data_IF_059873821457
#
_entry.id   IF_059873821457
#
_cell.length_a   1.000
_cell.length_b   1.000
_cell.length_c   1.000
_cell.angle_alpha   90.00
_cell.angle_beta   90.00
_cell.angle_gamma   90.00
#
_symmetry.space_group_name_H-M   'P 1'
#
loop_
_entity.id
_entity.type
_entity.pdbx_description
1 polymer ?
#
# COMPACT_ATOMS: atom_id res chain seq x y z
N UNK A 1 13.36 23.75 -8.34
CA UNK A 1 13.21 23.66 -7.48
C UNK A 1 12.90 22.29 -6.98
N UNK A 2 12.28 21.86 -7.56
CA UNK A 2 11.45 20.28 -7.49
C UNK A 2 12.56 19.29 -7.02
N UNK A 3 14.42 19.28 -7.99
CA UNK A 3 15.18 18.41 -7.26
C UNK A 3 15.67 18.26 -6.02
N UNK A 4 15.73 19.32 -4.75
CA UNK A 4 16.10 19.66 -4.21
C UNK A 4 15.25 18.38 -2.93
N UNK A 5 13.75 18.76 -3.10
CA UNK A 5 12.62 17.62 -2.16
C UNK A 5 12.95 16.06 -2.56
N UNK A 6 13.44 15.42 -4.24
CA UNK A 6 13.68 13.97 -4.65
C UNK A 6 14.95 13.66 -4.08
N UNK A 7 15.72 14.62 -3.33
CA UNK A 7 17.07 14.19 -3.16
C UNK A 7 16.79 13.65 -1.53
N UNK A 8 15.79 13.60 -0.45
CA UNK A 8 14.95 12.99 0.60
C UNK A 8 14.46 11.81 0.04
N UNK A 9 14.25 11.15 -1.09
CA UNK A 9 13.38 10.05 -1.47
C UNK A 9 14.92 9.18 -1.96
N UNK A 10 16.08 9.93 -2.44
CA UNK A 10 17.00 8.97 -2.92
C UNK A 10 18.05 8.80 -1.61
N UNK A 11 18.02 9.78 -0.82
CA UNK A 11 18.70 9.65 0.72
C UNK A 11 18.22 8.63 1.46
N UNK A 12 16.91 8.14 1.30
CA UNK A 12 16.39 6.98 1.83
C UNK A 12 16.81 5.53 2.34
N UNK A 13 17.13 5.55 3.97
CA UNK A 13 18.09 3.89 3.86
C UNK A 13 17.68 2.54 4.85
N UNK A 14 15.75 3.00 4.04
CA UNK A 14 15.66 1.89 4.14
C UNK A 14 14.81 2.24 6.47
N UNK A 15 15.12 2.54 6.62
CA UNK A 15 14.93 3.42 8.35
C UNK A 15 14.44 4.61 8.62
N UNK A 16 15.24 5.78 8.17
CA UNK A 16 14.91 6.85 8.20
C UNK A 16 13.92 8.23 7.92
N UNK A 17 12.57 7.52 8.09
CA UNK A 17 11.53 8.12 7.46
C UNK A 17 11.63 9.79 8.13
N UNK A 18 12.31 10.44 8.70
CA UNK A 18 12.35 11.97 8.71
C UNK A 18 11.85 12.67 7.57
N UNK A 19 13.12 12.49 6.76
CA UNK A 19 13.59 12.96 5.43
C UNK A 19 11.85 13.10 4.61
N UNK A 20 11.29 11.55 4.96
CA UNK A 20 9.86 11.63 3.74
C UNK A 20 8.70 12.02 4.42
N UNK A 21 8.84 12.16 5.48
CA UNK A 21 8.12 13.12 6.47
C UNK A 21 7.70 14.43 6.06
N UNK A 22 8.94 15.36 5.52
CA UNK A 22 9.09 16.37 5.08
C UNK A 22 8.36 16.73 3.99
N UNK A 23 8.36 15.66 2.63
CA UNK A 23 8.11 15.23 1.37
C UNK A 23 6.79 15.55 1.37
N UNK A 24 5.67 14.90 2.75
CA UNK A 24 4.41 14.58 2.62
C UNK A 24 3.52 16.43 1.91
N UNK A 25 3.91 17.29 3.02
CA UNK A 25 3.37 18.84 2.40
C UNK A 25 3.88 19.67 1.93
N UNK A 26 5.42 18.79 0.76
CA UNK A 26 5.98 19.52 0.27
C UNK A 26 5.33 19.95 -1.34
N UNK A 27 5.87 20.69 -1.96
CA UNK A 27 5.31 21.01 -3.48
C UNK A 27 6.11 19.88 -4.41
N UNK A 28 5.17 18.84 -4.42
CA UNK A 28 6.08 17.58 -5.56
C UNK A 28 4.82 17.64 -5.97
N UNK A 29 5.04 17.00 -7.27
CA UNK A 29 3.75 16.49 -8.01
C UNK A 29 3.44 15.20 -7.74
N UNK A 30 2.34 14.47 -7.67
CA UNK A 30 2.27 13.31 -7.08
C UNK A 30 2.62 11.84 -8.51
N UNK A 31 2.96 12.80 -9.87
CA UNK A 31 3.15 12.40 -10.76
C UNK A 31 4.62 11.95 -10.77
N UNK A 32 5.44 12.60 -9.93
CA UNK A 32 6.87 12.53 -9.73
C UNK A 32 7.00 11.41 -9.16
N UNK A 33 6.14 11.52 -7.92
CA UNK A 33 6.11 9.95 -6.70
C UNK A 33 6.00 8.92 -7.49
N UNK A 34 5.15 9.02 -9.03
CA UNK A 34 4.65 7.61 -8.98
C UNK A 34 5.47 7.26 -10.41
N UNK A 35 6.46 8.70 -11.22
CA UNK A 35 7.35 7.60 -11.92
C UNK A 35 8.33 7.25 -11.15
N UNK A 36 8.50 6.60 -9.86
CA UNK A 36 9.48 6.16 -8.91
C UNK A 36 9.18 4.73 -8.84
N UNK A 37 7.84 4.37 -9.29
CA UNK A 37 7.50 2.70 -9.08
C UNK A 37 7.18 2.16 -10.88
N UNK A 38 7.89 1.03 -11.04
CA UNK A 38 8.29 0.07 -9.68
C UNK A 38 10.18 0.83 -9.78
N UNK A 39 10.79 0.72 -8.91
CA UNK A 39 12.34 0.85 -9.19
C UNK A 39 12.59 1.21 -7.95
N UNK A 40 14.27 1.05 -7.75
CA UNK A 40 15.18 1.31 -6.51
C UNK A 40 14.48 2.41 -5.55
N UNK A 41 13.44 3.00 -5.27
CA UNK A 41 13.05 3.81 -4.47
C UNK A 41 11.80 4.12 -4.28
N UNK A 42 10.98 2.57 -4.46
CA UNK A 42 9.83 2.21 -4.57
C UNK A 42 9.34 1.74 -2.72
N UNK A 43 10.49 1.86 -2.02
CA UNK A 43 9.83 1.70 -0.48
C UNK A 43 9.38 3.44 -0.17
N UNK A 44 10.10 4.44 -0.63
CA UNK A 44 10.46 5.57 -0.12
C UNK A 44 9.22 6.60 -0.92
N UNK A 45 8.74 6.04 -2.33
CA UNK A 45 7.82 6.76 -3.05
C UNK A 45 6.57 6.53 -2.27
N UNK A 46 6.28 5.08 -2.52
CA UNK A 46 4.95 4.78 -1.51
C UNK A 46 4.49 4.80 -0.38
N UNK A 47 5.63 5.02 0.58
CA UNK A 47 5.15 5.62 1.96
C UNK A 47 5.01 7.25 2.23
N UNK A 48 5.20 7.90 1.17
CA UNK A 48 4.87 9.25 0.59
C UNK A 48 3.82 9.26 -0.10
N UNK A 49 3.39 8.45 -0.77
CA UNK A 49 2.17 8.20 -1.43
C UNK A 49 1.28 8.06 -0.47
N UNK A 50 1.31 6.90 0.15
CA UNK A 50 0.17 6.57 1.22
C UNK A 50 0.24 7.70 2.15
N UNK A 51 1.01 8.51 3.02
CA UNK A 51 0.97 9.55 4.15
C UNK A 51 0.14 10.42 3.02
N UNK A 52 0.62 11.01 2.20
CA UNK A 52 -0.53 12.30 1.09
C UNK A 52 -2.18 11.79 1.18
N UNK A 53 -2.24 10.00 0.77
CA UNK A 53 -3.26 10.24 1.16
C UNK A 53 -4.12 10.27 2.19
N UNK A 54 -3.46 9.55 3.68
CA UNK A 54 -3.78 9.82 4.66
C UNK A 54 -4.14 11.40 5.34
N UNK A 55 -3.45 11.86 4.61
CA UNK A 55 -3.60 13.52 4.57
C UNK A 55 -4.16 14.14 3.93
N UNK A 56 -5.15 13.47 2.93
CA UNK A 56 -6.00 14.04 2.04
C UNK A 56 -5.13 15.22 1.04
N UNK A 57 -4.24 14.67 0.68
CA UNK A 57 -3.38 15.38 -0.04
C UNK A 57 -2.72 14.89 -1.72
N UNK A 58 -3.28 13.56 -1.77
CA UNK A 58 -3.36 12.50 -2.75
C UNK A 58 -4.33 12.99 -3.84
N UNK A 59 -4.47 14.01 -5.20
CA UNK A 59 -5.24 13.67 -6.10
C UNK A 59 -5.88 12.94 -7.04
N UNK A 60 -6.99 12.36 -7.20
CA UNK A 60 -7.90 11.91 -7.36
C UNK A 60 -7.29 10.72 -8.81
N UNK A 61 -6.73 11.04 -9.51
CA UNK A 61 -6.19 11.14 -10.48
C UNK A 61 -4.70 9.44 -10.26
N UNK A 62 -3.94 10.54 -9.22
CA UNK A 62 -2.87 9.80 -8.78
C UNK A 62 -3.51 8.65 -7.28
N UNK A 63 -4.78 8.68 -7.34
CA UNK A 63 -5.00 7.74 -6.16
C UNK A 63 -5.16 6.40 -7.09
N UNK A 64 -5.78 6.91 -8.36
CA UNK A 64 -6.12 5.60 -9.17
C UNK A 64 -5.09 4.93 -10.11
N UNK A 65 -4.17 5.86 -10.24
CA UNK A 65 -2.58 5.55 -10.91
C UNK A 65 -2.03 4.61 -10.22
N UNK A 66 -1.58 4.79 -9.01
CA UNK A 66 -0.84 4.34 -7.75
C UNK A 66 -0.92 2.82 -7.53
N UNK A 67 -1.65 2.04 -8.31
CA UNK A 67 -2.16 0.37 -7.88
C UNK A 67 -1.57 -0.19 -9.35
N UNK A 68 -1.41 0.92 -10.66
CA UNK A 68 -1.03 0.05 -11.90
C UNK A 68 0.11 -0.39 -11.76
N UNK A 69 1.40 -0.13 -10.94
CA UNK A 69 2.41 -0.98 -10.95
C UNK A 69 2.78 -1.62 -9.89
N UNK A 70 1.18 -2.22 -9.14
CA UNK A 70 1.24 -3.18 -7.88
C UNK A 70 2.10 -4.67 -8.11
N UNK A 71 1.31 -4.84 -9.52
CA UNK A 71 2.45 -6.25 -9.72
C UNK A 71 3.81 -6.93 -10.44
N UNK A 72 4.60 -5.66 -10.35
CA UNK A 72 5.64 -5.04 -10.80
C UNK A 72 6.29 -4.90 -9.63
N UNK A 73 5.67 -4.38 -8.69
CA UNK A 73 6.90 -4.32 -7.05
C UNK A 73 7.22 -5.44 -6.97
N UNK A 74 8.52 -5.33 -6.22
CA UNK A 74 9.78 -6.20 -5.77
C UNK A 74 9.50 -5.83 -4.22
N UNK A 75 9.81 -4.83 -3.76
CA UNK A 75 9.74 -4.77 -2.04
C UNK A 75 8.46 -5.12 -1.35
N UNK A 76 8.86 -5.96 -0.43
CA UNK A 76 7.33 -5.89 0.33
C UNK A 76 7.13 -5.29 1.38
N UNK A 77 7.40 -4.41 1.60
CA UNK A 77 7.48 -2.81 2.35
C UNK A 77 6.57 -1.31 1.68
N UNK A 78 7.03 -1.85 0.16
CA UNK A 78 6.02 -0.62 -0.74
C UNK A 78 5.17 -1.86 -1.45
N UNK A 79 4.85 -3.01 -1.52
CA UNK A 79 3.95 -4.26 -1.67
C UNK A 79 2.53 -3.61 -0.34
N UNK A 80 3.09 -3.41 0.85
CA UNK A 80 2.21 -3.42 1.73
C UNK A 80 1.69 -2.01 1.88
N UNK A 81 2.65 -1.29 1.74
CA UNK A 81 2.13 0.47 1.08
C UNK A 81 0.70 0.48 0.57
N UNK A 82 0.77 0.10 -0.84
CA UNK A 82 -0.08 0.15 -1.42
C UNK A 82 -1.39 -0.42 -1.20
N UNK A 83 -0.94 -2.05 -0.54
CA UNK A 83 -2.65 -2.66 -0.50
C UNK A 83 -2.98 -1.95 1.18
N UNK A 84 -2.36 -1.23 1.80
CA UNK A 84 -2.96 -0.14 2.65
C UNK A 84 -3.68 1.11 2.57
N UNK A 85 -3.37 1.09 0.99
CA UNK A 85 -3.66 2.74 0.56
C UNK A 85 -5.33 1.85 0.29
N UNK A 86 -5.72 0.75 -0.35
CA UNK A 86 -6.81 0.16 -0.92
C UNK A 86 -7.87 0.54 0.46
N UNK A 87 -7.89 0.56 1.69
CA UNK A 87 -8.66 0.92 2.48
C UNK A 87 -9.50 2.72 2.54
N UNK A 88 -8.76 3.27 1.77
CA UNK A 88 -8.81 4.76 1.97
C UNK A 88 -9.15 5.20 0.19
N UNK A 89 -8.11 4.54 -0.47
CA UNK A 89 -8.73 4.82 -2.19
C UNK A 89 -8.96 3.34 -3.12
N UNK A 90 -10.24 2.95 -2.76
CA UNK A 90 -10.33 1.13 -3.52
C UNK A 90 -10.12 1.00 -4.90
N UNK A 91 -9.10 1.53 -5.69
CA UNK A 91 -9.33 1.59 -7.15
C UNK A 91 -8.63 0.95 -7.58
N UNK A 92 -7.44 -0.12 -7.14
CA UNK A 92 -6.68 -1.43 -7.30
C UNK A 92 -7.98 -2.22 -7.95
N UNK A 93 -7.38 -3.36 -8.82
CA UNK A 93 -8.20 -4.30 -9.14
C UNK A 93 -7.93 -5.55 -8.31
N UNK A 94 -9.24 -6.40 -7.79
CA UNK A 94 -8.88 -7.64 -6.96
C UNK A 94 -8.09 -8.37 -7.92
N UNK A 95 -7.66 -8.68 -8.99
CA UNK A 95 -6.69 -9.15 -9.57
C UNK A 95 -5.06 -8.85 -9.64
N UNK A 96 -4.81 -7.49 -9.20
CA UNK A 96 -3.62 -7.16 -8.54
C UNK A 96 -3.59 -7.87 -7.60
N UNK A 97 -4.61 -7.56 -6.61
CA UNK A 97 -4.13 -7.40 -5.40
C UNK A 97 -3.79 -9.36 -4.97
N UNK A 98 -4.90 -10.27 -5.37
CA UNK A 98 -4.88 -12.01 -5.23
C UNK A 98 -3.27 -12.61 -5.33
N UNK A 99 -2.33 -12.12 -6.09
CA UNK A 99 -1.21 -12.38 -6.01
C UNK A 99 -0.45 -12.50 -4.49
N UNK A 100 -1.27 -11.70 -3.99
CA UNK A 100 -0.56 -11.34 -2.36
C UNK A 100 -0.75 -11.71 -1.23
N UNK A 101 -2.20 -12.57 -1.40
CA UNK A 101 -3.14 -13.90 -0.83
C UNK A 101 -1.76 -14.47 -0.59
N UNK A 102 -1.24 -15.33 -1.06
CA UNK A 102 0.29 -16.44 -0.61
C UNK A 102 1.49 -15.77 -0.45
N UNK A 103 1.62 -14.41 -0.33
CA UNK A 103 2.76 -14.05 -0.24
C UNK A 103 3.48 -14.24 1.01
N UNK A 104 5.33 -14.50 1.09
CA UNK A 104 6.05 -14.98 2.09
C UNK A 104 5.98 -14.30 3.30
N UNK A 105 5.71 -12.67 3.47
CA UNK A 105 5.72 -12.03 4.54
C UNK A 105 4.27 -11.84 4.91
N UNK A 106 3.88 -12.19 6.25
CA UNK A 106 2.52 -12.41 6.75
C UNK A 106 1.68 -11.07 6.70
N UNK A 107 2.47 -9.62 6.97
CA UNK A 107 1.99 -8.36 6.49
C UNK A 107 1.41 -7.88 5.50
N UNK A 108 2.22 -8.60 4.43
CA UNK A 108 1.78 -8.61 2.61
C UNK A 108 0.45 -9.14 2.78
N UNK A 109 0.41 -10.55 3.21
CA UNK A 109 -0.84 -11.37 3.04
C UNK A 109 -2.03 -11.01 4.15
N UNK A 110 -1.69 -10.31 5.00
CA UNK A 110 -2.95 -10.02 6.15
C UNK A 110 -3.32 -8.65 5.55
N UNK A 111 -3.01 -7.69 4.17
CA UNK A 111 -3.30 -6.38 4.12
C UNK A 111 -3.76 -6.99 2.66
N UNK A 112 -3.52 -7.82 1.74
CA UNK A 112 -3.90 -8.44 0.78
C UNK A 112 -5.60 -9.26 1.10
N UNK A 113 -5.57 -9.41 1.88
CA UNK A 113 -6.66 -9.87 2.81
C UNK A 113 -7.55 -8.90 2.79
N UNK A 114 -7.28 -7.68 3.49
CA UNK A 114 -7.96 -6.71 4.02
C UNK A 114 -8.51 -5.66 2.35
N UNK A 115 -7.44 -5.69 2.03
CA UNK A 115 -7.85 -5.21 -0.04
C UNK A 115 -8.51 -5.70 -0.54
N UNK A 116 -8.54 -7.30 -0.32
CA UNK A 116 -9.73 -8.00 -1.94
C UNK A 116 -11.15 -8.19 -1.21
N UNK A 117 -11.18 -8.06 0.51
CA UNK A 117 -12.44 -7.52 1.52
C UNK A 117 -13.65 -6.51 0.99
N UNK A 118 -12.36 -5.46 0.49
CA UNK A 118 -12.18 -4.25 -0.22
C UNK A 118 -13.40 -4.24 -1.11
N UNK A 119 -12.86 -4.71 -2.07
CA UNK A 119 -12.91 -5.18 -4.01
C UNK A 119 -13.71 -5.88 -4.38
N UNK A 120 -13.82 -7.12 -3.69
CA UNK A 120 -14.61 -8.20 -3.64
C UNK A 120 -14.71 -9.14 -2.74
N UNK A 121 -15.62 -8.43 -1.90
CA UNK A 121 -16.22 -9.17 -0.80
C UNK A 121 -17.19 -10.58 -0.53
N UNK A 122 -17.38 -10.93 -1.86
CA UNK A 122 -18.24 -12.18 -1.57
C UNK A 122 -16.87 -13.57 -1.70
N UNK A 123 -15.58 -13.22 -2.35
CA UNK A 123 -14.73 -13.74 -2.90
C UNK A 123 -13.99 -13.87 -1.98
N UNK A 124 -13.62 -12.63 -0.50
CA UNK A 124 -13.36 -12.52 0.39
C UNK A 124 -13.63 -13.37 1.49
N UNK A 125 -14.86 -13.62 1.68
CA UNK A 125 -16.18 -14.23 2.81
C UNK A 125 -15.00 -15.77 2.86
N UNK A 126 -15.16 -16.30 2.43
CA UNK A 126 -14.35 -17.32 2.76
C UNK A 126 -13.02 -17.73 3.07
N UNK A 127 -12.40 -16.59 2.55
CA UNK A 127 -10.89 -16.38 3.11
C UNK A 127 -10.93 -15.79 4.31
N UNK A 128 -11.55 -15.02 5.14
CA UNK A 128 -11.85 -14.51 6.41
C UNK A 128 -12.54 -15.48 7.06
N UNK A 129 -13.55 -16.12 6.81
CA UNK A 129 -13.65 -17.38 7.69
C UNK A 129 -12.27 -18.34 8.16
N UNK A 130 -11.62 -18.77 7.21
CA UNK A 130 -10.27 -19.58 7.43
C UNK A 130 -9.14 -18.56 7.74
N UNK A 131 -8.97 -17.47 7.46
CA UNK A 131 -7.92 -16.68 8.37
C UNK A 131 -8.31 -16.32 9.81
N UNK A 132 -9.40 -16.38 9.94
CA UNK A 132 -10.14 -16.95 11.57
C UNK A 132 -9.07 -17.80 12.83
N UNK A 133 -9.13 -18.83 11.98
CA UNK A 133 -7.56 -20.07 12.46
C UNK A 133 -6.59 -20.07 11.69
N UNK A 134 -6.12 -19.20 11.22
CA UNK A 134 -4.75 -18.71 10.80
C UNK A 134 -3.59 -18.93 12.17
N UNK A 135 -2.19 -19.37 11.70
CA UNK A 135 -1.19 -19.49 12.94
C UNK A 135 -0.90 -18.14 13.40
N UNK A 136 -0.45 -17.05 12.17
CA UNK A 136 -0.82 -15.81 12.59
C UNK A 136 -1.70 -15.21 13.45
N UNK A 137 -1.14 -14.66 14.47
CA UNK A 137 -2.49 -13.81 15.53
C UNK A 137 -2.33 -12.22 14.65
N UNK A 138 -1.40 -11.82 13.74
CA UNK A 138 -1.59 -10.77 13.06
C UNK A 138 -3.01 -11.33 12.12
N UNK A 139 -3.11 -12.51 11.45
CA UNK A 139 -4.21 -12.61 10.49
C UNK A 139 -5.56 -13.06 10.97
N UNK A 140 -5.46 -13.81 12.11
CA UNK A 140 -6.43 -13.52 13.07
C UNK A 140 -6.98 -12.35 13.57
N UNK A 141 -6.62 -11.64 13.98
CA UNK A 141 -6.62 -9.91 13.97
C UNK A 141 -7.42 -9.47 13.21
N UNK A 142 -6.60 -9.38 11.99
CA UNK A 142 -7.38 -8.78 11.03
C UNK A 142 -8.89 -9.76 10.57
N UNK A 143 -8.92 -10.56 10.40
CA UNK A 143 -9.95 -11.39 9.75
C UNK A 143 -11.37 -11.18 11.14
N UNK A 144 -11.17 -10.81 12.43
CA UNK A 144 -12.19 -10.56 12.94
C UNK A 144 -12.68 -9.12 12.78
N UNK A 145 -11.48 -8.50 12.46
CA UNK A 145 -12.08 -7.08 12.04
C UNK A 145 -12.99 -7.04 10.96
N UNK A 146 -12.58 -7.83 10.31
CA UNK A 146 -13.49 -7.61 8.73
C UNK A 146 -14.50 -8.93 8.80
N UNK A 147 -14.72 -9.62 9.45
CA UNK A 147 -15.96 -10.29 9.98
C UNK A 147 -17.07 -9.56 10.82
N UNK A 148 -16.48 -8.34 11.25
CA UNK A 148 -17.52 -7.47 12.26
C UNK A 148 -17.86 -6.35 11.72
N UNK A 149 -17.51 -6.37 10.15
CA UNK A 149 -17.46 -4.76 9.78
C UNK A 149 -17.42 -4.55 8.42
N UNK A 150 -18.79 -5.04 8.00
CA UNK A 150 -19.52 -5.56 6.74
C UNK A 150 -20.39 -4.68 6.95
#
# INVERSE_FOLDING_TARGET
>A
MATDALAALYAFDGKRVAGLKALVKADIADADLLALLPGSHEIAATWVLKARLEAGLLGDAAQRQVFEPLPQLTEPDAILHLLQMVQLAPFASADDVRPFLTHKRTLVRVWALDALARLAPDEAAPLIEAALDDPSAAMRARARALATGS
#
